data_IF_691784212104
#
_entry.id   IF_691784212104
#
_cell.length_a   1.000
_cell.length_b   1.000
_cell.length_c   1.000
_cell.angle_alpha   90.00
_cell.angle_beta   90.00
_cell.angle_gamma   90.00
#
_symmetry.space_group_name_H-M   'P 1'
#
loop_
_entity.id
_entity.type
_entity.pdbx_description
1 polymer ?
#
# COMPACT_ATOMS: atom_id res chain seq x y z
N UNK A 1 -25.83 14.49 -39.68
CA UNK A 1 -24.91 14.29 -38.89
C UNK A 1 -25.08 14.75 -37.05
N UNK A 2 -25.74 14.45 -36.52
CA UNK A 2 -25.84 14.48 -35.26
C UNK A 2 -24.64 14.28 -34.42
N UNK A 3 -23.83 15.32 -33.64
CA UNK A 3 -22.68 15.02 -33.29
C UNK A 3 -23.34 15.04 -31.61
N UNK A 4 -23.35 13.50 -31.41
CA UNK A 4 -23.99 13.30 -29.78
C UNK A 4 -23.02 13.54 -29.02
N UNK A 5 -23.41 14.89 -28.30
CA UNK A 5 -22.47 15.64 -27.17
C UNK A 5 -22.99 14.86 -25.86
N UNK A 6 -22.55 13.56 -25.72
CA UNK A 6 -23.24 12.61 -24.32
C UNK A 6 -22.09 11.73 -24.22
N UNK A 7 -20.95 12.17 -24.26
CA UNK A 7 -19.75 11.40 -23.25
C UNK A 7 -19.07 12.84 -22.60
N UNK A 8 -19.53 13.30 -21.99
CA UNK A 8 -18.97 13.94 -20.65
C UNK A 8 -19.12 12.95 -19.72
N UNK A 9 -18.16 11.40 -19.58
CA UNK A 9 -18.15 11.01 -17.90
C UNK A 9 -18.18 12.35 -17.13
N UNK A 10 -18.77 12.32 -16.78
CA UNK A 10 -19.38 12.33 -15.38
C UNK A 10 -17.69 12.17 -14.41
N UNK A 11 -17.22 13.21 -13.88
CA UNK A 11 -15.90 12.88 -12.81
C UNK A 11 -16.83 11.80 -11.52
N UNK A 12 -16.43 10.50 -12.04
CA UNK A 12 -16.44 9.70 -11.50
C UNK A 12 -16.12 9.86 -9.72
N UNK A 13 -17.01 10.43 -9.11
CA UNK A 13 -17.05 10.60 -7.55
C UNK A 13 -15.95 9.25 -7.44
N UNK A 14 -14.94 9.84 -7.22
CA UNK A 14 -14.07 8.56 -6.80
C UNK A 14 -14.22 8.27 -4.85
N UNK A 15 -15.12 7.97 -4.98
CA UNK A 15 -15.46 7.32 -3.31
C UNK A 15 -13.81 6.60 -3.30
N UNK A 16 -13.23 7.40 -2.58
CA UNK A 16 -11.59 7.14 -1.92
C UNK A 16 -12.11 6.09 -0.71
N UNK A 17 -12.48 4.94 -1.57
CA UNK A 17 -11.94 3.75 -0.42
C UNK A 17 -10.67 4.06 0.11
N UNK A 18 -10.53 4.11 1.39
CA UNK A 18 -9.50 4.31 2.42
C UNK A 18 -8.63 3.25 2.23
N UNK A 19 -8.53 2.17 1.47
CA UNK A 19 -7.77 0.67 1.21
C UNK A 19 -6.72 0.79 0.62
N UNK A 20 -6.12 2.27 0.39
CA UNK A 20 -4.95 2.62 -0.39
C UNK A 20 -3.66 2.44 0.71
N UNK A 21 -2.42 2.53 0.03
CA UNK A 21 -1.16 2.93 0.57
C UNK A 21 -1.23 4.62 1.41
N UNK A 22 -1.08 4.50 2.74
CA UNK A 22 -1.09 5.76 3.28
C UNK A 22 0.17 7.16 2.66
N UNK A 23 1.26 6.82 1.78
CA UNK A 23 1.79 7.21 1.54
C UNK A 23 1.65 8.10 0.08
N UNK A 24 1.75 9.60 0.36
CA UNK A 24 0.83 10.62 -0.71
C UNK A 24 1.89 10.71 -2.53
N UNK A 25 1.16 10.22 -3.23
CA UNK A 25 1.67 9.94 -4.64
C UNK A 25 2.11 8.57 -4.65
N UNK A 26 2.15 7.67 -3.89
CA UNK A 26 2.39 6.17 -4.22
C UNK A 26 1.36 5.85 -5.38
N UNK A 27 2.28 4.87 -5.92
CA UNK A 27 1.91 4.49 -7.61
C UNK A 27 1.13 3.47 -7.28
N UNK A 28 1.44 2.67 -5.92
CA UNK A 28 0.28 1.59 -6.05
C UNK A 28 -1.31 1.62 -5.69
N UNK A 29 -1.65 3.30 -5.56
CA UNK A 29 -2.51 3.47 -5.44
C UNK A 29 -3.29 4.20 -6.71
N UNK A 30 -2.84 3.69 -7.90
CA UNK A 30 -3.18 4.48 -9.11
C UNK A 30 -3.36 2.60 -10.18
N UNK A 31 -4.70 2.97 -10.78
CA UNK A 31 -5.27 2.25 -11.63
C UNK A 31 -4.14 2.08 -12.81
N UNK A 32 -3.05 2.64 -12.76
CA UNK A 32 -1.84 2.12 -14.04
C UNK A 32 -1.63 0.64 -13.74
N UNK A 33 -1.29 0.59 -11.95
CA UNK A 33 -0.71 -1.18 -11.37
C UNK A 33 -1.73 -1.58 -11.16
N UNK A 34 -1.97 -2.73 -12.31
CA UNK A 34 -2.98 -3.89 -11.60
C UNK A 34 -1.79 -4.78 -11.79
N UNK A 35 -0.74 -4.53 -10.42
CA UNK A 35 0.02 -5.65 -9.94
C UNK A 35 -0.47 -6.12 -8.21
N UNK A 36 -1.14 -7.35 -9.19
CA UNK A 36 -2.13 -8.35 -8.05
C UNK A 36 -0.95 -8.79 -6.89
N UNK A 37 0.30 -8.54 -6.86
CA UNK A 37 1.03 -8.83 -5.73
C UNK A 37 1.67 -7.94 -4.62
N UNK A 38 0.90 -6.81 -4.86
CA UNK A 38 1.11 -5.61 -4.08
C UNK A 38 0.29 -6.17 -2.71
N UNK A 39 1.51 -6.16 -1.47
CA UNK A 39 0.83 -6.27 -0.40
C UNK A 39 0.46 -5.24 0.60
N UNK A 40 0.09 -4.81 1.35
CA UNK A 40 -0.41 -3.88 2.42
C UNK A 40 -0.29 -4.12 3.94
N UNK A 41 0.40 -3.64 4.46
CA UNK A 41 1.03 -3.59 6.15
C UNK A 41 0.62 -2.85 6.61
N UNK A 42 0.41 -2.64 7.70
CA UNK A 42 -0.44 -2.19 9.16
C UNK A 42 0.84 -1.67 10.31
N UNK A 43 0.72 -0.71 10.54
CA UNK A 43 1.48 -0.74 12.03
C UNK A 43 0.94 -1.25 12.80
N UNK A 44 1.62 -1.87 14.13
CA UNK A 44 1.93 -2.23 15.35
C UNK A 44 1.14 -0.87 16.17
N UNK A 45 0.57 -0.80 17.09
CA UNK A 45 0.69 -0.03 18.06
C UNK A 45 1.61 0.72 18.97
N UNK A 46 2.61 -0.54 18.33
CA UNK A 46 4.24 -0.46 19.08
C UNK A 46 5.10 0.54 18.53
N UNK A 47 4.61 0.14 17.13
CA UNK A 47 5.89 1.00 15.83
C UNK A 47 5.26 1.82 15.16
N UNK A 48 3.72 2.24 15.48
CA UNK A 48 3.13 3.81 14.53
C UNK A 48 3.32 4.99 14.36
N UNK A 49 4.41 5.55 15.55
CA UNK A 49 4.97 6.25 15.86
C UNK A 49 5.95 6.63 15.01
N UNK A 50 7.25 5.19 15.21
CA UNK A 50 8.11 5.55 14.25
C UNK A 50 8.49 5.32 13.08
N UNK A 51 6.93 4.59 12.57
CA UNK A 51 6.56 4.49 11.01
C UNK A 51 6.18 5.86 10.55
N UNK A 52 5.21 6.66 11.63
CA UNK A 52 5.29 8.42 10.97
C UNK A 52 6.59 8.94 11.20
N UNK A 53 7.05 8.68 12.07
CA UNK A 53 8.84 9.09 11.32
C UNK A 53 9.77 9.23 10.77
N UNK A 54 9.35 7.58 9.87
CA UNK A 54 10.13 7.33 9.12
C UNK A 54 9.48 8.09 7.47
N UNK A 55 8.52 8.17 7.63
CA UNK A 55 7.85 8.61 6.66
C UNK A 55 7.87 10.19 6.57
N UNK A 56 7.44 10.63 7.68
CA UNK A 56 7.00 11.92 7.76
C UNK A 56 5.47 12.22 7.58
N UNK A 57 5.36 11.01 7.99
CA UNK A 57 3.41 11.25 7.90
C UNK A 57 2.43 11.08 9.10
N UNK A 58 1.68 11.41 9.33
CA UNK A 58 0.95 11.26 10.86
C UNK A 58 0.14 9.77 10.94
N UNK A 59 0.68 8.46 10.52
CA UNK A 59 -0.14 7.29 10.48
C UNK A 59 -0.94 7.31 11.75
N UNK A 60 -1.69 6.30 11.76
CA UNK A 60 -2.60 5.62 13.11
C UNK A 60 -2.42 4.01 12.24
N UNK A 61 -2.65 2.86 13.41
CA UNK A 61 -2.71 1.89 13.36
C UNK A 61 -3.73 0.97 12.70
N UNK A 62 -4.62 2.20 12.15
CA UNK A 62 -5.42 1.47 10.93
C UNK A 62 -4.72 1.67 9.56
N UNK A 63 -3.71 2.65 9.34
CA UNK A 63 -3.16 2.85 8.17
C UNK A 63 -2.31 1.80 7.54
N UNK A 64 -2.73 1.42 6.19
CA UNK A 64 -2.04 0.66 5.57
C UNK A 64 -0.96 1.26 4.98
N UNK A 65 0.54 0.52 4.76
CA UNK A 65 1.72 0.65 3.93
C UNK A 65 2.00 -0.09 2.87
N UNK A 66 2.58 -0.29 1.82
CA UNK A 66 2.44 -0.75 0.87
C UNK A 66 3.91 -1.69 1.21
N UNK A 67 4.26 -2.93 0.73
CA UNK A 67 5.21 -3.55 0.84
C UNK A 67 6.27 -2.79 0.06
N UNK A 68 5.97 -2.05 -0.73
CA UNK A 68 7.73 -1.28 -1.94
C UNK A 68 7.61 -0.22 -0.92
N UNK A 69 7.60 0.42 0.22
CA UNK A 69 8.13 1.34 1.04
C UNK A 69 9.25 -0.09 2.28
N UNK A 70 9.17 -0.58 1.81
CA UNK A 70 9.76 -1.52 2.95
C UNK A 70 11.10 -2.13 2.03
N UNK A 71 12.13 -2.46 2.59
CA UNK A 71 13.65 -2.92 1.90
C UNK A 71 12.95 -4.23 1.68
N UNK A 72 13.97 -5.09 0.42
CA UNK A 72 13.05 -6.20 0.40
C UNK A 72 13.76 -7.42 1.33
N UNK A 73 15.08 -7.03 2.20
CA UNK A 73 15.36 -8.20 2.77
C UNK A 73 14.54 -7.89 4.19
N UNK A 74 13.56 -7.27 4.44
CA UNK A 74 12.74 -6.88 5.25
C UNK A 74 11.66 -7.85 5.56
N UNK A 75 11.18 -8.03 4.23
CA UNK A 75 10.35 -9.51 3.48
C UNK A 75 10.74 -10.57 3.53
N UNK A 76 9.58 -11.08 4.19
CA UNK A 76 9.45 -12.53 4.61
C UNK A 76 8.82 -13.34 3.76
N UNK A 77 8.54 -14.59 3.23
CA UNK A 77 7.83 -15.77 2.43
C UNK A 77 8.01 -16.94 2.70
N UNK A 78 7.35 -16.94 3.99
CA UNK A 78 6.87 -18.08 4.54
C UNK A 78 6.03 -19.16 3.78
N UNK A 79 6.30 -20.63 4.12
CA UNK A 79 6.02 -21.40 3.19
C UNK A 79 4.36 -22.03 5.05
N UNK A 80 2.99 -21.69 4.57
CA UNK A 80 2.52 -22.30 5.77
C UNK A 80 1.27 -23.48 5.32
N UNK A 81 0.94 -24.17 6.12
CA UNK A 81 -0.19 -24.98 5.53
C UNK A 81 -1.09 -24.31 6.31
N UNK A 82 -2.12 -23.89 4.89
CA UNK A 82 -3.52 -23.30 5.48
C UNK A 82 -4.76 -24.34 4.55
N UNK A 83 -5.65 -24.60 5.70
CA UNK A 83 -6.94 -25.36 5.40
C UNK A 83 -6.50 -26.29 4.19
N UNK A 84 -5.27 -27.42 4.51
CA UNK A 84 -4.91 -28.49 4.05
C UNK A 84 -3.99 -28.29 2.62
N UNK A 85 -3.78 -26.85 2.35
CA UNK A 85 -2.22 -26.73 1.09
C UNK A 85 -1.99 -25.67 1.75
N UNK A 86 -0.43 -25.94 0.79
CA UNK A 86 0.91 -25.41 1.71
C UNK A 86 0.63 -23.91 0.75
N UNK A 87 0.74 -22.63 1.07
CA UNK A 87 0.39 -21.23 0.36
C UNK A 87 1.85 -20.85 0.72
N UNK A 88 2.55 -19.85 0.51
CA UNK A 88 3.84 -18.64 0.52
C UNK A 88 2.57 -17.38 0.92
N UNK A 89 3.05 -16.83 2.05
CA UNK A 89 2.29 -15.40 2.44
C UNK A 89 3.90 -14.54 2.30
N UNK A 90 3.61 -13.60 2.17
CA UNK A 90 4.50 -12.21 2.57
C UNK A 90 4.61 -11.71 3.63
N UNK A 91 5.33 -11.51 4.63
CA UNK A 91 5.16 -10.86 5.99
C UNK A 91 6.54 -9.70 6.03
N UNK A 92 5.99 -9.04 6.84
CA UNK A 92 7.45 -8.14 6.78
C UNK A 92 7.97 -8.47 8.36
N UNK A 93 9.16 -7.87 8.66
CA UNK A 93 9.74 -7.89 9.85
C UNK A 93 9.06 -7.26 10.93
N UNK A 94 8.91 -7.23 12.34
CA UNK A 94 7.88 -6.31 12.83
C UNK A 94 8.86 -5.05 13.65
N UNK A 95 10.13 -5.00 13.42
CA UNK A 95 11.11 -3.95 13.38
C UNK A 95 11.54 -3.01 12.01
N UNK A 96 11.06 -3.68 11.14
CA UNK A 96 11.07 -2.62 10.26
C UNK A 96 10.49 -1.36 9.50
N UNK A 97 11.22 -0.46 9.32
CA UNK A 97 10.43 0.84 8.96
C UNK A 97 10.35 1.22 7.70
N UNK A 98 9.10 1.41 7.48
CA UNK A 98 9.01 2.07 6.02
C UNK A 98 9.85 3.07 5.65
N UNK A 99 10.16 2.97 4.29
CA UNK A 99 10.84 4.87 3.61
C UNK A 99 10.41 4.93 2.89
N UNK A 100 10.29 6.31 3.11
CA UNK A 100 10.22 7.49 1.98
C UNK A 100 11.06 6.74 1.02
N UNK A 101 9.95 6.77 -0.61
CA UNK A 101 10.42 6.22 -2.06
C UNK A 101 11.08 8.15 -2.29
N UNK A 102 12.32 8.08 -1.91
CA UNK A 102 12.99 9.63 -1.82
C UNK A 102 12.12 10.44 -3.15
N UNK A 103 11.75 11.76 -2.81
CA UNK A 103 12.28 12.69 -4.01
C UNK A 103 13.41 12.78 -3.91
N UNK A 104 13.55 13.07 -4.95
CA UNK A 104 15.45 13.19 -5.14
C UNK A 104 16.38 14.21 -4.56
N UNK A 105 16.64 14.11 -3.57
CA UNK A 105 18.04 14.84 -3.68
C UNK A 105 18.00 16.31 -4.39
#
# INVERSE_FOLDING_TARGET
>A
MEVDMNNLHAPRTIEYTTDGCAVPGCISNTDLVEDENISLFQPSIENVNEWSSSLNLNLTVNSYVCDRHFRPEHLLYPEVFVNGSMKVIKCRLNSALPIAMDAEE
#
